data_IF_170890512988
#
_entry.id   IF_170890512988
#
_cell.length_a   1.000
_cell.length_b   1.000
_cell.length_c   1.000
_cell.angle_alpha   90.00
_cell.angle_beta   90.00
_cell.angle_gamma   90.00
#
_symmetry.space_group_name_H-M   'P 1'
#
loop_
_entity.id
_entity.type
_entity.pdbx_description
1 polymer ?
#
# COMPACT_ATOMS: atom_id res chain seq x y z
N UNK A 1 -12.27 25.92 -32.71
CA UNK A 1 -12.04 26.73 -31.38
C UNK A 1 -11.71 24.91 -30.45
N UNK A 2 -12.31 24.27 -30.49
CA UNK A 2 -11.61 22.28 -29.82
C UNK A 2 -10.80 21.81 -30.69
N UNK A 3 -9.99 22.36 -31.45
CA UNK A 3 -8.34 22.14 -32.10
C UNK A 3 -7.02 22.27 -31.47
N UNK A 4 -7.56 23.31 -31.02
CA UNK A 4 -6.85 24.50 -30.92
C UNK A 4 -6.03 23.98 -29.10
N UNK A 5 -6.68 23.18 -28.53
CA UNK A 5 -7.10 23.23 -26.86
C UNK A 5 -6.18 21.70 -26.62
N UNK A 6 -5.86 21.19 -28.41
CA UNK A 6 -5.34 19.63 -28.13
C UNK A 6 -3.70 19.99 -28.37
N UNK A 7 -3.89 21.17 -29.47
CA UNK A 7 -2.37 21.17 -29.43
C UNK A 7 -1.40 22.28 -28.42
N UNK A 8 -2.08 22.63 -27.38
CA UNK A 8 -1.41 23.22 -26.18
C UNK A 8 -1.44 22.12 -25.12
N UNK A 9 -2.30 20.99 -25.50
CA UNK A 9 -1.83 19.84 -24.22
C UNK A 9 -0.68 18.47 -24.53
N UNK A 10 -0.88 18.57 -26.49
CA UNK A 10 0.46 17.75 -26.61
C UNK A 10 2.01 18.76 -26.34
N UNK A 11 1.61 20.02 -25.35
CA UNK A 11 3.64 20.86 -26.21
C UNK A 11 4.52 19.64 -25.13
N UNK A 12 5.49 20.13 -25.76
CA UNK A 12 6.87 19.67 -25.09
C UNK A 12 7.06 20.72 -23.68
N UNK A 13 7.39 19.92 -22.56
CA UNK A 13 7.81 20.60 -21.62
C UNK A 13 9.07 21.07 -21.98
N UNK A 14 9.36 22.59 -21.22
CA UNK A 14 10.46 23.77 -21.11
C UNK A 14 11.07 23.21 -19.67
N UNK A 15 12.51 23.67 -20.37
CA UNK A 15 13.51 23.21 -19.12
C UNK A 15 13.08 23.51 -18.13
N UNK A 16 12.09 24.76 -17.75
CA UNK A 16 12.19 25.52 -16.40
C UNK A 16 10.72 24.41 -15.77
N UNK A 17 9.53 24.10 -16.44
CA UNK A 17 8.82 23.30 -16.02
C UNK A 17 9.56 21.78 -15.61
N UNK A 18 10.77 21.48 -16.37
CA UNK A 18 11.08 20.11 -16.19
C UNK A 18 11.78 20.47 -14.75
N UNK A 19 12.86 21.54 -14.86
CA UNK A 19 13.41 21.61 -13.88
C UNK A 19 12.42 22.19 -12.22
N UNK A 20 11.28 22.65 -12.43
CA UNK A 20 10.84 22.56 -11.28
C UNK A 20 10.05 21.56 -10.60
N UNK A 21 9.83 20.75 -11.72
CA UNK A 21 8.88 19.78 -11.43
C UNK A 21 10.37 18.47 -10.75
N UNK A 22 11.69 18.48 -11.07
CA UNK A 22 12.70 17.25 -10.98
C UNK A 22 13.24 18.32 -9.10
N UNK A 23 13.18 19.36 -8.93
CA UNK A 23 13.36 20.37 -7.87
C UNK A 23 12.41 19.85 -6.79
N UNK A 24 11.19 19.92 -6.82
CA UNK A 24 9.94 19.31 -6.22
C UNK A 24 9.87 17.42 -5.96
N UNK A 25 10.04 16.71 -7.11
CA UNK A 25 10.54 15.47 -7.09
C UNK A 25 11.87 15.26 -6.20
N UNK A 26 12.75 15.93 -5.94
CA UNK A 26 13.83 15.43 -5.75
C UNK A 26 13.74 15.14 -3.92
N UNK A 27 13.30 16.47 -3.44
CA UNK A 27 12.46 16.83 -1.98
C UNK A 27 11.71 15.13 -1.58
N UNK A 28 11.19 14.92 -2.68
CA UNK A 28 10.15 13.79 -1.94
C UNK A 28 10.60 12.20 -2.40
N UNK A 29 10.84 11.88 -3.54
CA UNK A 29 11.72 10.64 -4.14
C UNK A 29 13.15 10.42 -4.08
N UNK A 30 13.82 11.22 -4.32
CA UNK A 30 15.36 11.52 -4.02
C UNK A 30 15.74 11.09 -5.53
N UNK A 31 16.74 11.80 -5.74
CA UNK A 31 17.42 11.66 -7.02
C UNK A 31 17.41 10.43 -7.92
N UNK A 32 17.64 9.59 -7.34
CA UNK A 32 18.35 8.11 -7.65
C UNK A 32 16.52 7.53 -8.82
N UNK A 33 15.55 7.83 -8.05
CA UNK A 33 14.01 7.66 -8.22
C UNK A 33 13.27 8.31 -9.23
N UNK A 34 13.60 9.60 -9.54
CA UNK A 34 13.71 10.26 -10.41
C UNK A 34 14.49 10.30 -11.86
N UNK A 35 15.75 9.78 -11.55
CA UNK A 35 16.35 9.72 -12.76
C UNK A 35 15.98 8.11 -13.28
N UNK A 36 15.22 7.58 -12.64
CA UNK A 36 14.62 6.12 -13.33
C UNK A 36 13.67 6.38 -13.54
N UNK A 37 12.57 7.26 -13.01
CA UNK A 37 11.27 7.92 -13.78
C UNK A 37 11.36 8.31 -15.41
N UNK A 38 12.67 9.48 -14.98
CA UNK A 38 13.11 10.13 -16.47
C UNK A 38 13.91 9.39 -17.50
N UNK A 39 14.52 8.24 -17.03
CA UNK A 39 15.19 7.49 -18.10
C UNK A 39 14.08 6.90 -18.48
N UNK A 40 12.68 6.10 -17.84
CA UNK A 40 11.90 5.49 -18.66
C UNK A 40 10.91 6.46 -19.59
N UNK A 41 10.93 7.49 -19.29
CA UNK A 41 9.92 8.24 -19.80
C UNK A 41 10.59 8.92 -20.99
N UNK A 42 12.20 9.13 -21.04
CA UNK A 42 12.74 9.98 -22.59
C UNK A 42 13.38 8.70 -23.28
N UNK A 43 13.57 7.22 -22.77
CA UNK A 43 14.11 6.72 -23.31
C UNK A 43 12.78 5.60 -24.66
N UNK A 44 11.18 6.07 -24.23
CA UNK A 44 10.50 5.83 -25.34
C UNK A 44 10.12 6.51 -26.08
N UNK A 45 11.12 6.64 -27.60
CA UNK A 45 10.66 7.82 -28.85
C UNK A 45 9.19 7.40 -29.36
N UNK A 46 8.23 7.09 -28.61
CA UNK A 46 6.99 6.21 -28.88
C UNK A 46 5.98 6.32 -27.57
N UNK A 47 6.45 6.34 -26.62
CA UNK A 47 5.52 7.18 -25.68
C UNK A 47 5.10 8.63 -25.61
N UNK A 48 3.87 8.95 -25.99
CA UNK A 48 3.52 10.10 -25.91
C UNK A 48 2.92 9.58 -24.65
N UNK A 49 3.82 9.93 -23.36
CA UNK A 49 2.75 10.58 -22.34
C UNK A 49 3.21 12.10 -21.93
N UNK A 50 1.75 12.61 -22.80
CA UNK A 50 1.57 14.08 -22.29
C UNK A 50 2.25 14.62 -20.97
N UNK A 51 3.53 15.25 -20.75
CA UNK A 51 3.82 15.86 -19.82
C UNK A 51 2.42 16.13 -18.42
N UNK A 52 1.99 16.76 -19.32
CA UNK A 52 0.39 17.24 -18.33
C UNK A 52 0.05 15.97 -17.77
N UNK A 53 0.23 14.81 -18.20
CA UNK A 53 -0.21 13.41 -17.32
C UNK A 53 0.41 13.63 -16.12
N UNK A 54 1.81 13.40 -16.34
CA UNK A 54 2.69 12.95 -15.64
C UNK A 54 1.99 14.13 -14.08
N UNK A 55 2.16 15.75 -14.58
CA UNK A 55 1.99 16.78 -13.92
C UNK A 55 0.67 16.00 -12.81
N UNK A 56 -0.16 15.73 -13.64
CA UNK A 56 -1.36 15.36 -12.85
C UNK A 56 -1.77 14.39 -12.49
N UNK A 57 -0.81 13.06 -12.07
CA UNK A 57 -0.64 12.06 -11.67
C UNK A 57 -0.14 12.54 -10.12
N UNK A 58 0.91 13.04 -10.32
CA UNK A 58 1.79 14.11 -9.33
C UNK A 58 1.07 14.61 -8.24
N UNK A 59 -0.23 15.53 -9.34
CA UNK A 59 -0.72 16.85 -8.46
C UNK A 59 -2.02 15.51 -7.47
N UNK A 60 -2.11 14.80 -7.66
CA UNK A 60 -3.40 13.93 -7.35
C UNK A 60 -2.29 12.96 -6.00
N UNK A 61 -1.43 12.10 -6.33
CA UNK A 61 -0.60 11.97 -5.27
C UNK A 61 -0.23 13.21 -4.12
N UNK A 62 0.23 14.11 -4.16
CA UNK A 62 0.41 15.31 -3.85
C UNK A 62 -0.55 16.06 -2.67
N UNK A 63 -2.03 15.85 -3.63
CA UNK A 63 -3.34 16.28 -2.73
C UNK A 63 -3.45 15.27 -1.84
N UNK A 64 -3.29 14.59 -2.03
CA UNK A 64 -4.04 12.95 -1.32
C UNK A 64 -2.99 12.85 -0.20
N UNK A 65 -1.52 13.26 -0.16
CA UNK A 65 -0.59 13.60 1.42
C UNK A 65 -0.97 14.63 2.25
N UNK A 66 -1.39 15.60 1.65
CA UNK A 66 -1.63 16.75 1.99
C UNK A 66 -2.94 16.58 2.87
N UNK A 67 -4.24 15.90 2.76
CA UNK A 67 -5.08 15.49 2.91
C UNK A 67 -4.92 14.53 4.68
N UNK A 68 -3.69 14.28 4.47
CA UNK A 68 -3.70 13.18 5.38
C UNK A 68 -3.51 13.93 7.01
N UNK A 69 -4.60 13.36 7.82
CA UNK A 69 -4.36 13.43 9.38
C UNK A 69 -3.61 12.29 10.28
N UNK A 70 -2.49 12.83 11.21
CA UNK A 70 -2.08 14.18 11.50
C UNK A 70 -1.05 14.14 10.17
N UNK A 71 -0.37 15.70 9.97
CA UNK A 71 0.47 15.88 9.04
C UNK A 71 1.58 15.55 8.78
N UNK A 72 2.10 14.99 7.49
CA UNK A 72 3.00 14.00 7.81
C UNK A 72 4.38 14.60 7.70
N UNK A 73 6.05 14.13 8.20
CA UNK A 73 6.53 14.61 8.57
C UNK A 73 7.28 14.09 7.04
N UNK A 74 8.45 15.24 6.40
CA UNK A 74 9.44 15.41 5.68
C UNK A 74 10.05 14.17 5.67
N UNK A 75 10.86 13.19 6.71
CA UNK A 75 10.96 11.80 7.11
C UNK A 75 10.32 10.93 6.29
N UNK A 76 9.08 10.80 7.43
CA UNK A 76 7.96 10.10 6.31
C UNK A 76 7.83 9.65 4.99
N UNK A 77 7.36 11.14 4.70
CA UNK A 77 7.36 11.35 3.13
C UNK A 77 8.60 10.74 2.27
N UNK A 78 10.06 10.64 2.77
CA UNK A 78 11.01 10.37 1.94
C UNK A 78 11.27 8.37 2.36
N UNK A 79 10.52 8.09 3.81
CA UNK A 79 10.91 6.95 4.09
C UNK A 79 9.75 6.12 2.97
N UNK A 80 8.43 6.56 2.60
CA UNK A 80 7.44 6.51 2.14
C UNK A 80 8.12 5.97 0.78
N UNK A 81 8.45 7.30 0.08
CA UNK A 81 9.11 6.76 -1.16
C UNK A 81 10.17 6.15 -1.54
N UNK A 82 11.14 5.75 -0.72
CA UNK A 82 12.03 4.65 -0.76
C UNK A 82 11.08 3.06 -0.54
N UNK A 83 10.24 3.58 -0.14
CA UNK A 83 9.42 1.64 0.44
C UNK A 83 8.59 1.90 -1.00
N UNK A 84 8.01 2.31 -1.58
CA UNK A 84 7.44 2.30 -2.36
C UNK A 84 8.27 2.13 -4.03
N UNK A 85 9.30 2.59 -4.14
CA UNK A 85 10.80 2.36 -5.22
C UNK A 85 11.04 1.04 -5.35
N UNK A 86 11.22 0.31 -3.85
CA UNK A 86 11.56 -0.45 -3.60
C UNK A 86 10.20 -1.76 -3.72
N UNK A 87 9.38 -1.55 -3.56
CA UNK A 87 7.95 -2.24 -3.59
C UNK A 87 8.25 -2.55 -5.20
N UNK A 88 7.98 -1.25 -6.05
CA UNK A 88 7.87 -1.09 -7.28
C UNK A 88 9.26 -1.93 -8.32
N UNK A 89 10.46 -1.76 -7.77
CA UNK A 89 10.92 -2.14 -7.94
C UNK A 89 11.18 -4.26 -8.34
N UNK A 90 10.93 -4.43 -7.10
CA UNK A 90 10.17 -5.93 -7.04
C UNK A 90 8.95 -6.67 -7.31
N UNK A 91 8.30 -5.26 -8.48
CA UNK A 91 7.30 -6.03 -8.88
C UNK A 91 5.87 -6.23 -7.90
N UNK A 92 6.07 -5.69 -6.51
CA UNK A 92 4.97 -5.70 -5.88
C UNK A 92 3.91 -4.69 -5.83
N UNK A 93 4.58 -3.64 -6.61
CA UNK A 93 3.77 -2.43 -6.90
C UNK A 93 3.81 -1.85 -8.04
N UNK A 94 2.49 -1.30 -8.79
CA UNK A 94 2.68 -0.67 -10.22
C UNK A 94 2.99 0.72 -9.71
N UNK A 95 3.38 0.91 -10.94
CA UNK A 95 3.69 2.26 -11.50
C UNK A 95 2.53 3.31 -10.89
N UNK A 96 2.64 4.12 -10.66
CA UNK A 96 1.45 5.51 -10.46
C UNK A 96 1.05 5.91 -11.83
N UNK A 97 2.11 5.90 -13.27
CA UNK A 97 2.12 6.43 -14.33
C UNK A 97 1.26 5.11 -14.66
N UNK A 98 1.08 4.27 -14.69
CA UNK A 98 0.86 2.80 -15.64
C UNK A 98 -0.66 3.33 -16.20
N UNK A 99 -0.84 2.63 -17.03
CA UNK A 99 -1.97 2.78 -18.03
C UNK A 99 -3.52 2.88 -17.50
N UNK A 100 -3.44 1.53 -16.37
CA UNK A 100 -4.30 1.74 -15.71
C UNK A 100 -4.79 2.48 -14.79
N UNK A 101 -4.07 3.40 -14.26
CA UNK A 101 -4.69 4.44 -13.22
C UNK A 101 -4.58 5.78 -14.21
N UNK A 102 -4.95 5.34 -15.54
CA UNK A 102 -5.28 6.75 -16.28
C UNK A 102 -6.69 6.96 -15.89
N UNK A 103 -7.04 8.28 -15.65
CA UNK A 103 -8.78 8.43 -15.58
C UNK A 103 -9.27 8.48 -16.96
N UNK A 104 -10.40 7.73 -17.09
CA UNK A 104 -10.94 7.98 -18.11
C UNK A 104 -11.70 9.19 -18.57
N UNK A 105 -11.56 9.49 -19.92
CA UNK A 105 -11.40 11.05 -20.08
C UNK A 105 -13.19 10.95 -20.17
N UNK A 106 -14.33 9.78 -20.07
CA UNK A 106 -15.25 9.83 -19.40
C UNK A 106 -15.82 8.96 -18.60
N UNK A 107 -16.53 9.05 -17.37
CA UNK A 107 -17.09 8.15 -16.13
C UNK A 107 -18.07 7.35 -17.23
N UNK A 108 -17.31 6.33 -17.47
CA UNK A 108 -18.07 4.60 -17.11
C UNK A 108 -18.69 4.64 -16.22
N UNK A 109 -20.00 4.75 -16.02
CA UNK A 109 -20.66 3.67 -14.34
C UNK A 109 -20.54 2.50 -14.44
N UNK A 110 -19.62 2.03 -13.35
CA UNK A 110 -19.25 0.64 -13.31
C UNK A 110 -17.50 0.15 -13.11
N UNK A 111 -17.17 1.25 -13.72
CA UNK A 111 -15.68 0.47 -13.49
C UNK A 111 -15.37 0.17 -12.26
N UNK A 112 -14.96 -1.06 -11.86
CA UNK A 112 -14.44 -1.28 -10.29
C UNK A 112 -13.10 -0.71 -9.81
N UNK A 113 -12.46 0.30 -10.33
CA UNK A 113 -11.14 0.65 -10.66
C UNK A 113 -11.59 2.36 -10.45
N UNK A 114 -11.94 3.02 -9.65
CA UNK A 114 -12.11 4.44 -9.30
C UNK A 114 -10.26 4.76 -9.13
N UNK A 115 -10.12 5.43 -10.18
CA UNK A 115 -8.48 5.96 -10.53
C UNK A 115 -8.34 7.18 -9.49
N UNK A 116 -8.60 6.87 -8.36
CA UNK A 116 -8.60 8.19 -7.20
C UNK A 116 -7.35 7.39 -5.98
N UNK A 117 -6.45 8.79 -6.08
CA UNK A 117 -5.13 8.34 -5.00
C UNK A 117 -5.41 8.90 -3.69
N UNK A 118 -7.19 9.09 -3.69
CA UNK A 118 -7.64 9.30 -1.81
C UNK A 118 -7.73 8.06 -0.71
N UNK A 119 -6.88 7.12 -1.66
CA UNK A 119 -7.19 6.11 -0.22
C UNK A 119 -5.76 6.12 -0.26
N UNK A 120 -5.08 6.94 0.76
CA UNK A 120 -3.57 6.25 1.62
C UNK A 120 -3.89 5.85 3.23
N UNK A 121 -3.59 4.70 3.14
CA UNK A 121 -3.24 3.99 4.30
C UNK A 121 -1.88 4.81 5.20
N UNK A 122 -1.76 4.74 6.78
CA UNK A 122 -1.21 5.19 7.74
C UNK A 122 -0.47 3.55 8.33
N UNK A 123 0.87 3.56 7.70
CA UNK A 123 1.68 2.23 8.94
C UNK A 123 2.40 2.92 9.60
N UNK A 124 2.48 2.34 11.11
CA UNK A 124 3.65 2.43 11.86
C UNK A 124 4.89 1.53 11.04
N UNK A 125 6.03 2.44 10.66
CA UNK A 125 7.27 1.78 9.98
C UNK A 125 8.87 1.96 10.95
N UNK A 126 9.29 1.33 11.91
CA UNK A 126 10.44 2.03 12.30
C UNK A 126 11.88 2.06 11.66
N UNK A 127 12.60 3.33 12.09
CA UNK A 127 13.39 3.95 11.57
C UNK A 127 14.33 4.28 12.93
N UNK A 128 15.34 3.64 12.97
CA UNK A 128 16.25 3.70 14.01
C UNK A 128 15.51 3.57 15.50
N UNK A 129 15.97 4.63 16.20
CA UNK A 129 14.97 4.37 17.40
C UNK A 129 13.45 5.12 17.52
N UNK A 130 12.90 5.59 16.45
CA UNK A 130 11.35 6.79 16.15
C UNK A 130 10.70 5.61 15.22
N UNK A 131 9.56 5.70 15.91
CA UNK A 131 7.97 5.29 14.85
C UNK A 131 7.70 6.06 13.75
N UNK A 132 7.63 6.27 12.78
CA UNK A 132 7.34 6.74 11.87
C UNK A 132 5.83 6.42 10.80
N UNK A 133 4.70 7.56 11.16
CA UNK A 133 3.48 7.31 10.06
C UNK A 133 4.33 7.60 8.91
N UNK A 134 3.80 6.19 8.34
CA UNK A 134 4.81 6.23 6.80
C UNK A 134 3.37 5.91 5.88
N UNK A 135 2.98 7.22 4.96
CA UNK A 135 1.75 7.18 4.03
C UNK A 135 2.27 5.71 2.80
N UNK A 136 1.07 4.98 2.65
CA UNK A 136 1.51 3.78 1.65
C UNK A 136 -0.06 4.08 0.77
N UNK A 137 0.49 4.23 -0.59
CA UNK A 137 -0.94 4.00 -1.30
C UNK A 137 -1.18 2.53 -1.68
N UNK A 138 -1.81 2.26 -1.04
CA UNK A 138 -2.70 0.51 -1.02
C UNK A 138 -2.94 -0.14 -2.57
N UNK A 139 -3.68 1.05 -3.02
CA UNK A 139 -4.20 0.82 -4.37
C UNK A 139 -2.96 0.55 -5.19
N UNK A 140 -1.89 0.99 -5.41
CA UNK A 140 -0.28 0.58 -6.09
C UNK A 140 -0.12 -0.61 -5.99
N UNK A 141 -0.38 -1.30 -4.88
CA UNK A 141 -0.10 -2.85 -3.82
C UNK A 141 -0.45 -3.81 -5.66
N UNK A 142 0.22 -4.68 -5.96
CA UNK A 142 -0.18 -5.91 -6.62
C UNK A 142 -1.18 -6.70 -6.23
N UNK A 143 -2.44 -6.97 -6.54
CA UNK A 143 -3.58 -8.15 -5.48
C UNK A 143 -3.34 -9.30 -6.59
N UNK A 144 -3.72 -10.23 -5.70
CA UNK A 144 -3.78 -11.77 -6.53
C UNK A 144 -5.08 -11.46 -7.54
N UNK A 145 -5.25 -12.08 -8.77
CA UNK A 145 -6.17 -12.25 -9.62
C UNK A 145 -7.28 -12.46 -9.43
N UNK A 146 -7.50 -13.54 -8.50
CA UNK A 146 -8.58 -13.90 -8.02
C UNK A 146 -8.78 -13.57 -6.32
N UNK A 147 -9.99 -13.22 -6.17
CA UNK A 147 -10.41 -12.92 -5.05
C UNK A 147 -10.31 -13.91 -4.13
N UNK A 148 -10.23 -14.19 -2.49
CA UNK A 148 -10.58 -14.70 -1.83
C UNK A 148 -11.51 -14.42 -0.86
N UNK A 149 -12.56 -15.79 -0.28
CA UNK A 149 -13.82 -14.77 0.05
C UNK A 149 -13.55 -15.68 1.26
N UNK A 150 -14.16 -14.28 2.63
CA UNK A 150 -13.27 -14.55 4.02
C UNK A 150 -14.53 -15.57 4.10
N UNK A 151 -14.36 -16.96 4.98
CA UNK A 151 -15.45 -17.82 5.95
C UNK A 151 -16.16 -17.48 6.25
N UNK A 152 -15.33 -15.60 7.53
CA UNK A 152 -16.42 -15.31 8.68
C UNK A 152 -17.02 -14.49 8.10
N UNK A 153 -16.60 -13.54 7.70
CA UNK A 153 -17.53 -12.26 6.91
C UNK A 153 -18.53 -12.54 5.34
N UNK A 154 -18.19 -13.50 4.83
CA UNK A 154 -18.39 -13.28 3.15
C UNK A 154 -17.90 -12.76 2.24
N UNK A 155 -17.49 -11.81 2.50
CA UNK A 155 -16.69 -10.62 1.65
C UNK A 155 -15.77 -11.71 0.77
N UNK A 156 -15.84 -11.11 -0.71
CA UNK A 156 -14.98 -11.33 -1.48
C UNK A 156 -13.58 -10.81 -1.54
N UNK A 157 -12.75 -10.96 -1.13
CA UNK A 157 -11.18 -9.56 -0.65
C UNK A 157 -10.32 -10.07 -1.73
N UNK A 158 -9.52 -9.33 -2.67
CA UNK A 158 -8.31 -9.15 -3.32
C UNK A 158 -7.27 -8.93 -2.62
N UNK A 159 -6.42 -10.01 -1.74
CA UNK A 159 -4.90 -9.64 -1.04
C UNK A 159 -3.76 -9.84 -1.58
N UNK A 160 -3.10 -9.03 -1.46
CA UNK A 160 -1.77 -8.44 -1.95
C UNK A 160 -0.73 -9.86 -2.38
N UNK A 161 -0.43 -9.61 -3.76
CA UNK A 161 0.24 -10.72 -4.17
C UNK A 161 1.74 -10.41 -3.94
N UNK A 162 1.94 -11.75 -3.38
CA UNK A 162 3.50 -12.02 -3.42
C UNK A 162 4.22 -13.61 -3.37
N UNK A 163 4.81 -14.37 -3.70
CA UNK A 163 5.05 -15.73 -4.16
C UNK A 163 5.16 -16.67 -3.11
N UNK A 164 5.74 -15.58 -1.90
CA UNK A 164 6.80 -16.55 -0.56
C UNK A 164 6.73 -15.76 -0.04
N UNK A 165 6.60 -16.03 1.31
CA UNK A 165 6.69 -15.16 2.73
C UNK A 165 7.95 -14.57 3.04
N UNK A 166 8.75 -15.46 2.31
CA UNK A 166 10.39 -14.88 3.01
C UNK A 166 10.80 -13.62 1.88
N UNK A 167 10.36 -14.06 0.49
CA UNK A 167 10.52 -12.94 -0.58
C UNK A 167 10.09 -11.55 -0.34
N UNK A 168 8.96 -12.03 0.79
CA UNK A 168 7.82 -10.30 0.86
C UNK A 168 9.04 -9.90 2.33
N UNK A 169 9.51 -10.61 3.04
CA UNK A 169 10.53 -10.15 3.98
C UNK A 169 11.51 -9.51 3.58
N UNK A 170 12.28 -10.40 2.72
CA UNK A 170 13.78 -9.94 2.15
C UNK A 170 13.34 -8.47 1.57
N UNK A 171 12.15 -8.11 0.63
CA UNK A 171 11.71 -7.03 0.14
C UNK A 171 11.55 -5.38 1.17
N UNK A 172 10.67 -6.40 2.54
CA UNK A 172 10.62 -5.35 3.74
C UNK A 172 11.37 -5.64 4.40
N UNK A 173 13.14 -5.63 4.28
CA UNK A 173 13.99 -5.82 5.73
C UNK A 173 14.37 -4.56 6.21
N UNK A 174 14.40 -3.73 5.43
CA UNK A 174 15.00 -2.01 5.56
C UNK A 174 13.87 -1.75 6.18
N UNK A 175 12.75 -1.78 6.61
CA UNK A 175 11.58 -0.85 6.94
C UNK A 175 10.88 -1.88 8.19
N UNK A 176 11.40 -1.61 8.85
CA UNK A 176 10.63 -2.82 9.81
C UNK A 176 9.56 -2.52 10.52
N UNK A 177 8.90 -3.57 11.46
CA UNK A 177 7.71 -3.00 11.96
C UNK A 177 6.26 -4.04 11.68
N UNK A 178 5.36 -4.04 12.83
CA UNK A 178 3.85 -4.70 12.19
C UNK A 178 3.50 -4.32 10.87
N UNK A 179 3.71 -3.28 10.25
CA UNK A 179 3.04 -2.68 9.01
C UNK A 179 3.24 -4.10 7.98
N UNK A 180 4.16 -4.80 7.85
CA UNK A 180 5.03 -5.89 6.70
C UNK A 180 3.55 -6.68 6.75
N UNK A 181 2.89 -7.18 8.14
CA UNK A 181 1.75 -8.21 7.86
C UNK A 181 0.41 -7.37 7.96
N UNK A 182 0.63 -6.47 8.73
CA UNK A 182 -0.90 -5.56 8.73
C UNK A 182 -1.03 -5.01 7.52
N UNK A 183 -0.52 -5.02 6.64
CA UNK A 183 -0.93 -4.09 4.95
C UNK A 183 -1.81 -5.46 3.83
N UNK A 184 -1.47 -6.35 4.73
CA UNK A 184 -2.12 -7.99 4.04
C UNK A 184 -3.71 -8.08 4.79
N UNK A 185 -4.83 -7.87 3.70
CA UNK A 185 -6.38 -8.63 4.14
C UNK A 185 -6.17 -9.50 4.61
N UNK A 186 -5.58 -11.04 4.36
CA UNK A 186 -5.22 -12.23 4.74
C UNK A 186 -4.39 -12.16 5.94
N UNK A 187 -4.45 -12.44 6.80
CA UNK A 187 -3.26 -12.94 7.80
C UNK A 187 -2.29 -14.14 7.36
N UNK A 188 -1.23 -14.19 6.07
CA UNK A 188 -0.96 -14.81 5.92
C UNK A 188 0.37 -15.42 6.65
N UNK A 189 1.30 -14.56 7.77
CA UNK A 189 2.18 -15.02 8.60
C UNK A 189 1.66 -16.46 9.39
N UNK A 190 0.03 -16.35 10.10
CA UNK A 190 0.17 -17.62 10.41
C UNK A 190 -0.12 -19.12 9.42
N UNK A 191 -0.33 -18.98 7.72
CA UNK A 191 0.07 -19.78 7.58
C UNK A 191 1.19 -20.87 7.73
N UNK A 192 2.51 -20.20 7.88
CA UNK A 192 3.51 -20.97 8.29
C UNK A 192 3.33 -22.27 9.60
N UNK A 193 2.33 -21.48 10.52
CA UNK A 193 2.30 -22.54 11.72
C UNK A 193 0.92 -22.90 11.84
N UNK A 194 -0.08 -22.38 10.81
CA UNK A 194 -1.45 -23.12 10.23
C UNK A 194 -1.58 -24.22 9.64
N UNK A 195 -1.07 -25.62 9.52
CA UNK A 195 -1.76 -26.58 8.49
C UNK A 195 -2.60 -26.56 7.69
N UNK A 196 -3.53 -24.98 7.25
CA UNK A 196 -4.72 -25.29 6.41
C UNK A 196 -4.33 -23.61 5.82
N UNK A 197 -4.96 -23.57 4.70
CA UNK A 197 -4.81 -22.09 4.18
C UNK A 197 -5.94 -21.47 5.29
N UNK A 198 -5.15 -19.92 5.00
CA UNK A 198 -5.63 -19.13 5.76
C UNK A 198 -6.94 -18.42 4.82
N UNK A 199 -8.67 -18.46 5.32
CA UNK A 199 -9.76 -18.40 4.70
C UNK A 199 -10.61 -17.44 5.63
N UNK A 200 -9.62 -16.76 6.85
CA UNK A 200 -10.70 -15.23 7.36
C UNK A 200 -9.59 -14.28 7.11
N UNK A 201 -10.78 -13.30 6.83
CA UNK A 201 -9.72 -11.53 6.78
C UNK A 201 -9.15 -11.24 8.03
N UNK A 202 -7.87 -10.23 8.26
CA UNK A 202 -7.31 -9.67 8.65
C UNK A 202 -8.52 -8.78 9.84
N UNK A 203 -9.76 -8.50 9.45
CA UNK A 203 -10.70 -7.64 10.64
C UNK A 203 -10.98 -8.95 11.11
N UNK A 204 -11.73 -10.00 10.55
CA UNK A 204 -12.13 -11.05 11.19
C UNK A 204 -11.61 -11.00 12.12
N UNK A 205 -10.26 -11.86 12.23
CA UNK A 205 -9.52 -11.95 13.02
C UNK A 205 -9.18 -11.05 14.25
N UNK A 206 -8.94 -9.80 13.58
CA UNK A 206 -8.76 -8.92 14.84
C UNK A 206 -9.82 -9.02 15.64
N UNK A 207 -11.33 -8.85 15.07
CA UNK A 207 -12.48 -9.06 15.88
C UNK A 207 -12.47 -10.14 16.99
N UNK A 208 -12.69 -11.28 16.18
CA UNK A 208 -11.86 -12.27 16.97
C UNK A 208 -10.80 -12.84 18.01
N UNK A 209 -10.18 -12.22 18.33
CA UNK A 209 -9.08 -11.68 19.43
C UNK A 209 -9.77 -11.07 20.08
N UNK A 210 -10.08 -9.66 20.00
CA UNK A 210 -10.63 -8.52 20.93
C UNK A 210 -12.30 -9.40 21.83
N UNK A 211 -12.60 -9.93 21.07
CA UNK A 211 -13.71 -10.61 21.68
C UNK A 211 -13.33 -11.45 23.10
N UNK A 212 -12.33 -12.13 22.29
CA UNK A 212 -11.60 -13.58 23.31
C UNK A 212 -11.03 -12.52 24.61
N UNK A 213 -9.96 -11.77 23.99
CA UNK A 213 -10.16 -10.69 25.18
C UNK A 213 -10.12 -10.25 26.00
N UNK A 214 -11.83 -9.77 25.86
CA UNK A 214 -12.92 -8.96 26.76
C UNK A 214 -13.42 -10.31 27.58
N UNK A 215 -13.41 -11.64 26.86
CA UNK A 215 -13.74 -12.76 28.01
C UNK A 215 -13.72 -13.32 28.93
N UNK A 216 -11.97 -13.45 28.51
CA UNK A 216 -11.30 -14.32 29.58
C UNK A 216 -9.93 -13.13 30.29
N UNK A 217 -10.16 -12.46 30.22
CA UNK A 217 -9.14 -11.12 30.92
C UNK A 217 -7.78 -11.49 30.39
N UNK A 218 -6.72 -10.69 31.41
CA UNK A 218 -5.23 -10.72 30.58
C UNK A 218 -4.73 -12.37 30.86
N UNK A 219 -5.37 -13.60 31.05
CA UNK A 219 -4.61 -15.01 30.96
C UNK A 219 -5.45 -15.50 29.65
N UNK A 220 -5.90 -14.60 28.79
CA UNK A 220 -6.39 -15.18 27.33
C UNK A 220 -5.62 -15.56 26.23
N UNK A 221 -4.46 -14.70 26.48
CA UNK A 221 -3.62 -13.83 25.78
C UNK A 221 -2.72 -15.63 24.78
N UNK A 222 -2.67 -16.08 26.06
CA UNK A 222 -2.59 -17.72 25.94
C UNK A 222 -3.60 -18.67 25.33
N UNK A 223 -4.34 -18.79 25.36
CA UNK A 223 -5.78 -19.80 25.21
C UNK A 223 -6.40 -19.01 23.84
N UNK A 224 -6.42 -18.21 23.11
CA UNK A 224 -7.25 -17.63 21.84
C UNK A 224 -6.68 -18.76 20.88
N UNK A 225 -7.73 -19.46 20.59
CA UNK A 225 -7.82 -20.36 19.10
C UNK A 225 -7.68 -19.50 18.15
N UNK A 226 -7.32 -20.47 16.18
CA UNK A 226 -7.31 -19.88 15.50
C UNK A 226 -8.52 -19.46 15.05
N UNK A 227 -9.45 -18.96 14.08
CA UNK A 227 -11.01 -18.86 14.08
C UNK A 227 -11.22 -19.87 13.19
N UNK A 228 -10.71 -20.78 12.05
CA UNK A 228 -10.41 -21.81 11.57
C UNK A 228 -11.15 -22.58 12.19
N UNK A 229 -12.35 -23.44 11.81
CA UNK A 229 -12.97 -24.50 12.21
C UNK A 229 -11.87 -25.88 12.35
N UNK A 230 -11.81 -25.89 10.93
CA UNK A 230 -10.84 -27.25 10.82
C UNK A 230 -9.44 -27.06 11.62
N UNK A 231 -9.57 -25.83 12.59
CA UNK A 231 -8.03 -25.39 13.26
C UNK A 231 -8.43 -25.61 14.81
N UNK A 232 -7.42 -25.93 15.69
CA UNK A 232 -7.24 -26.20 16.93
C UNK A 232 -6.01 -25.74 17.90
N UNK A 233 -5.18 -24.93 16.51
CA UNK A 233 -3.99 -24.43 16.93
C UNK A 233 -4.14 -23.01 17.96
N UNK A 234 -3.46 -22.77 18.86
CA UNK A 234 -3.60 -21.72 19.99
C UNK A 234 -2.50 -20.50 19.09
N UNK A 235 -2.74 -19.59 18.88
CA UNK A 235 -2.01 -18.32 18.58
C UNK A 235 -0.59 -18.09 19.24
N UNK A 236 -0.05 -17.78 18.92
CA UNK A 236 0.99 -17.61 19.78
C UNK A 236 0.71 -15.75 20.32
N UNK A 237 1.48 -15.28 21.68
CA UNK A 237 1.60 -14.62 22.12
C UNK A 237 2.04 -13.00 21.22
N UNK A 238 2.99 -13.63 20.68
CA UNK A 238 3.24 -12.18 19.08
C UNK A 238 2.26 -12.19 18.08
N UNK A 239 1.76 -13.26 18.14
CA UNK A 239 0.30 -13.27 16.57
C UNK A 239 -0.87 -12.60 16.92
N UNK A 240 -1.13 -12.88 18.73
CA UNK A 240 -2.30 -11.86 19.39
C UNK A 240 -1.87 -10.69 19.36
N UNK A 241 -0.56 -10.08 20.06
CA UNK A 241 0.30 -8.85 19.58
C UNK A 241 -0.30 -8.09 18.64
N UNK A 242 0.20 -8.98 17.49
CA UNK A 242 0.42 -8.37 16.48
C UNK A 242 -0.83 -8.04 15.37
N UNK A 243 -1.77 -9.25 16.03
CA UNK A 243 -3.37 -8.48 15.08
C UNK A 243 -4.73 -8.31 16.36
N UNK A 244 -3.88 -7.47 17.62
CA UNK A 244 -4.90 -7.06 18.64
C UNK A 244 -4.74 -5.40 18.25
N UNK A 245 -6.58 -5.12 18.40
CA UNK A 245 -6.10 -3.49 18.63
C UNK A 245 -5.84 -3.18 19.86
N UNK A 246 -5.09 -1.93 19.40
CA UNK A 246 -4.09 -1.21 21.03
C UNK A 246 -4.82 -1.01 21.80
N UNK A 247 -6.21 -0.42 21.83
CA UNK A 247 -6.97 -0.63 22.56
C UNK A 247 -7.48 -1.48 23.26
N UNK A 248 -7.72 -2.83 23.15
CA UNK A 248 -8.18 -3.89 23.45
C UNK A 248 -6.50 -4.35 24.60
N UNK A 249 -5.36 -4.31 23.37
CA UNK A 249 -4.58 -4.88 24.23
C UNK A 249 -3.59 -4.63 25.27
N UNK A 250 -3.78 -3.27 25.32
CA UNK A 250 -3.18 -2.03 26.35
C UNK A 250 -3.91 -2.19 27.72
N UNK A 251 -5.27 -2.92 27.84
CA UNK A 251 -5.71 -2.80 29.19
C UNK A 251 -5.85 -4.27 30.30
#
# INVERSE_FOLDING_TARGET
>A
MAKDLKGSLDRAMSADEAIYIYTKFENWLGTEALQSVMLVTCWNEKAEFSVIRIYDTILQLTQALYFVEPRLTSKARKVAARLHLKMMKNGLMHSPFDQRYRRPTRSVAGSPLNADFSHVELYNIDEGRKTLQVPIFTQLLRVEKTPIDCIICAESIYNISYDAVDEWIEVCIEFDGDWVWKISRFPKILRARCKHTIDFCTSCLQKHIGSQLEQLDKSACDNIRCPSQTCQRLLTYEEVQLYAQKETFAK
#
